data_IF_455695434848
#
_entry.id   IF_455695434848
#
_cell.length_a   1.000
_cell.length_b   1.000
_cell.length_c   1.000
_cell.angle_alpha   90.00
_cell.angle_beta   90.00
_cell.angle_gamma   90.00
#
_symmetry.space_group_name_H-M   'P 1'
#
loop_
_entity.id
_entity.type
_entity.pdbx_description
1 polymer ?
#
# COMPACT_ATOMS: atom_id res chain seq x y z
N UNK A 1 -20.70 3.49 -18.58
CA UNK A 1 -20.61 4.22 -16.82
C UNK A 1 -19.11 3.77 -16.84
N UNK A 2 -17.89 4.96 -16.83
CA UNK A 2 -16.87 4.31 -17.01
C UNK A 2 -16.57 3.87 -15.37
N UNK A 3 -16.37 2.54 -15.26
CA UNK A 3 -15.89 1.65 -13.66
C UNK A 3 -14.84 2.58 -13.15
N UNK A 4 -14.92 3.30 -11.97
CA UNK A 4 -13.99 3.91 -11.65
C UNK A 4 -12.84 3.23 -11.32
N UNK A 5 -11.43 3.31 -11.42
CA UNK A 5 -10.01 2.57 -11.02
C UNK A 5 -10.17 1.97 -9.11
N UNK A 6 -11.07 2.56 -8.50
CA UNK A 6 -10.91 2.59 -7.40
C UNK A 6 -12.50 1.14 -7.19
N UNK A 7 -13.25 0.89 -7.86
CA UNK A 7 -13.95 0.14 -8.13
C UNK A 7 -13.39 -0.97 -8.45
N UNK A 8 -13.16 -0.84 -9.97
CA UNK A 8 -12.00 -2.17 -9.94
C UNK A 8 -11.32 -3.09 -9.08
N UNK A 9 -10.52 -1.97 -8.45
CA UNK A 9 -9.18 -2.57 -7.37
C UNK A 9 -10.49 -3.09 -6.17
N UNK A 10 -11.01 -2.47 -5.69
CA UNK A 10 -12.05 -2.98 -4.82
C UNK A 10 -12.64 -4.97 -5.12
N UNK A 11 -12.85 -4.64 -6.07
CA UNK A 11 -13.67 -5.76 -6.46
C UNK A 11 -12.54 -7.02 -6.74
N UNK A 12 -11.44 -6.72 -7.50
CA UNK A 12 -10.40 -7.42 -7.32
C UNK A 12 -9.68 -8.30 -6.26
N UNK A 13 -9.58 -7.21 -5.18
CA UNK A 13 -8.71 -7.47 -4.14
C UNK A 13 -9.74 -7.70 -2.94
N UNK A 14 -10.92 -7.78 -3.56
CA UNK A 14 -12.21 -8.45 -2.24
C UNK A 14 -12.30 -9.77 -2.55
N UNK A 15 -12.37 -10.23 -3.71
CA UNK A 15 -12.19 -11.53 -4.97
C UNK A 15 -10.79 -12.38 -3.83
N UNK A 16 -9.92 -11.57 -4.07
CA UNK A 16 -8.32 -12.24 -3.82
C UNK A 16 -8.68 -12.66 -2.42
N UNK A 17 -8.94 -11.81 -1.53
CA UNK A 17 -9.32 -12.34 -0.09
C UNK A 17 -10.09 -13.12 -0.01
N UNK A 18 -11.38 -13.56 -0.44
CA UNK A 18 -12.12 -14.50 -0.18
C UNK A 18 -11.60 -15.81 -0.82
N UNK A 19 -10.64 -16.28 -2.00
CA UNK A 19 -10.04 -16.86 -2.14
C UNK A 19 -8.81 -17.28 -1.52
N UNK A 20 -8.15 -16.43 -0.80
CA UNK A 20 -6.85 -16.65 0.15
C UNK A 20 -6.20 -15.51 0.57
N UNK A 21 -6.53 -14.73 1.08
CA UNK A 21 -6.28 -13.51 1.87
C UNK A 21 -4.80 -13.97 2.10
N UNK A 22 -3.80 -14.90 2.18
CA UNK A 22 -3.07 -14.45 3.63
C UNK A 22 -1.97 -14.81 2.27
N UNK A 23 -2.32 -15.86 1.09
CA UNK A 23 -1.14 -15.64 0.09
C UNK A 23 -1.54 -14.77 -1.13
N UNK A 24 -2.40 -14.32 -1.59
CA UNK A 24 -2.49 -12.54 -2.12
C UNK A 24 -1.75 -11.31 -1.33
N UNK A 25 -1.70 -11.31 -0.07
CA UNK A 25 -0.74 -10.68 0.53
C UNK A 25 0.78 -10.92 0.73
N UNK A 26 0.90 -12.32 1.03
CA UNK A 26 2.36 -12.54 0.71
C UNK A 26 2.34 -13.99 0.06
N UNK A 27 2.88 -13.67 -1.27
CA UNK A 27 2.85 -14.85 -2.17
C UNK A 27 3.76 -15.83 -1.83
N UNK A 28 4.70 -15.70 -1.15
CA UNK A 28 5.88 -17.15 -0.59
C UNK A 28 5.75 -17.69 0.62
N UNK A 29 4.23 -17.39 1.05
CA UNK A 29 3.42 -18.30 1.55
C UNK A 29 3.34 -19.73 1.04
N UNK A 30 2.79 -21.15 1.00
CA UNK A 30 2.05 -21.91 0.99
C UNK A 30 0.50 -21.34 0.42
N UNK A 31 0.05 -21.89 -0.66
CA UNK A 31 -1.40 -21.70 -1.06
C UNK A 31 -2.47 -22.23 -0.50
N UNK A 32 -2.04 -23.90 0.35
CA UNK A 32 -3.38 -24.54 0.67
C UNK A 32 -3.11 -24.43 2.38
N UNK A 33 -2.34 -24.06 2.27
CA UNK A 33 -1.72 -24.30 4.08
C UNK A 33 -0.78 -23.02 4.53
N UNK A 34 -1.21 -21.61 4.54
CA UNK A 34 -0.18 -20.57 4.84
C UNK A 34 0.05 -20.81 6.32
N UNK A 35 1.67 -20.91 6.96
CA UNK A 35 1.68 -20.40 7.98
C UNK A 35 1.77 -19.05 8.10
N UNK A 36 1.05 -18.71 9.32
CA UNK A 36 0.12 -17.59 9.57
C UNK A 36 1.25 -16.71 10.98
N UNK A 37 2.15 -17.92 11.61
CA UNK A 37 3.37 -17.32 12.32
C UNK A 37 4.46 -16.79 11.93
N UNK A 38 4.86 -16.98 10.66
CA UNK A 38 5.72 -16.92 9.24
C UNK A 38 5.03 -15.71 9.10
N UNK A 39 3.82 -15.46 8.46
CA UNK A 39 3.06 -14.38 7.81
C UNK A 39 3.53 -12.84 8.75
N UNK A 40 3.24 -13.38 10.25
CA UNK A 40 3.07 -12.01 10.89
C UNK A 40 4.76 -11.90 11.43
N UNK A 41 5.53 -12.63 11.34
CA UNK A 41 6.65 -12.42 11.36
C UNK A 41 7.68 -11.64 10.38
N UNK A 42 7.15 -12.08 9.08
CA UNK A 42 7.09 -11.14 8.08
C UNK A 42 6.86 -9.36 7.67
N UNK A 43 5.85 -9.31 8.94
CA UNK A 43 5.30 -8.16 9.24
C UNK A 43 6.15 -6.89 9.86
N UNK A 44 7.15 -7.91 11.33
CA UNK A 44 8.24 -7.67 11.52
C UNK A 44 9.27 -6.99 11.00
N UNK A 45 9.63 -7.92 9.88
CA UNK A 45 10.89 -7.89 9.31
C UNK A 45 10.33 -6.87 7.95
N UNK A 46 9.58 -6.39 7.89
CA UNK A 46 8.72 -5.14 6.79
C UNK A 46 9.30 -3.87 7.41
N UNK A 47 8.47 -3.29 8.79
CA UNK A 47 8.66 -2.70 9.48
C UNK A 47 10.06 -2.14 10.11
N UNK A 48 11.00 -3.61 10.46
CA UNK A 48 12.64 -3.31 10.63
C UNK A 48 13.32 -2.81 9.90
N UNK A 49 13.14 -2.87 8.67
CA UNK A 49 13.69 -2.16 7.08
C UNK A 49 13.38 -1.00 6.89
N UNK A 50 11.97 -0.69 6.75
CA UNK A 50 11.24 0.70 6.65
C UNK A 50 11.92 1.67 7.77
N UNK A 51 12.05 1.60 8.66
CA UNK A 51 12.28 2.43 10.03
C UNK A 51 14.03 1.73 10.72
N UNK A 52 14.41 1.34 10.05
CA UNK A 52 15.98 0.96 10.00
C UNK A 52 17.11 1.91 10.14
N UNK A 53 16.61 3.25 9.45
CA UNK A 53 17.73 4.14 9.23
C UNK A 53 17.57 5.23 10.42
N UNK A 54 18.44 5.04 11.26
CA UNK A 54 18.25 6.41 12.69
C UNK A 54 18.27 7.89 12.35
N UNK A 55 18.98 8.23 11.18
CA UNK A 55 18.31 9.23 10.38
C UNK A 55 17.46 9.60 9.68
N UNK A 56 16.59 9.03 9.82
CA UNK A 56 15.22 8.86 9.39
C UNK A 56 13.84 8.67 10.21
N UNK A 57 13.76 9.30 11.35
CA UNK A 57 12.90 8.99 12.14
C UNK A 57 11.52 9.21 11.96
N UNK A 58 10.13 9.16 12.81
CA UNK A 58 9.63 9.59 12.14
C UNK A 58 9.09 10.96 13.78
N UNK A 59 8.47 12.06 13.96
CA UNK A 59 8.65 13.10 14.98
C UNK A 59 8.13 12.36 16.17
N UNK A 60 7.76 11.57 16.21
CA UNK A 60 6.78 11.11 17.39
C UNK A 60 6.06 9.72 17.60
N UNK A 61 5.40 9.10 18.28
CA UNK A 61 4.79 7.96 18.11
C UNK A 61 3.73 7.37 18.31
N UNK A 62 2.67 8.87 18.62
CA UNK A 62 1.42 8.60 19.06
C UNK A 62 0.10 7.84 17.98
N UNK A 63 0.21 8.17 16.77
CA UNK A 63 -0.42 7.28 15.84
C UNK A 63 0.41 7.15 14.33
N UNK A 64 0.51 5.74 13.96
CA UNK A 64 1.03 4.85 12.37
C UNK A 64 -0.36 4.41 11.55
N UNK A 65 0.01 5.03 10.23
CA UNK A 65 -0.91 4.52 9.79
C UNK A 65 -0.67 3.71 8.32
N UNK A 66 -1.07 2.64 8.33
CA UNK A 66 -0.57 1.62 7.16
C UNK A 66 -1.86 1.87 5.41
N UNK A 67 -1.76 2.42 4.50
CA UNK A 67 -2.09 1.77 3.62
C UNK A 67 -1.99 0.65 3.07
N UNK A 68 -3.16 0.11 2.71
CA UNK A 68 -3.45 -1.53 2.06
C UNK A 68 -3.05 -2.73 3.01
N UNK A 69 -3.57 -2.30 4.08
CA UNK A 69 -3.04 -3.17 5.53
C UNK A 69 -3.42 -4.55 4.74
N UNK A 70 -4.01 -4.89 4.41
CA UNK A 70 -4.33 -7.12 4.07
C UNK A 70 -5.28 -7.12 5.17
N UNK A 71 -4.18 -8.41 5.82
CA UNK A 71 -4.56 -9.46 7.30
C UNK A 71 -3.76 -8.22 8.02
N UNK A 72 -3.07 -6.98 8.17
CA UNK A 72 -2.87 -6.46 9.80
C UNK A 72 -1.26 -7.26 9.77
N UNK A 73 -0.38 -7.86 9.17
CA UNK A 73 0.57 -8.64 9.49
C UNK A 73 1.31 -6.69 9.96
N UNK A 74 1.95 -5.36 9.29
CA UNK A 74 2.31 -4.50 9.54
C UNK A 74 1.62 -3.83 10.41
N UNK A 75 0.60 -3.72 10.65
CA UNK A 75 -0.14 -2.75 11.73
C UNK A 75 0.62 -3.52 13.05
N UNK A 76 0.20 -5.06 12.87
CA UNK A 76 0.49 -5.46 14.26
C UNK A 76 1.73 -5.42 14.60
N UNK A 77 2.99 -4.79 13.70
CA UNK A 77 4.46 -4.68 14.34
C UNK A 77 4.31 -3.78 14.14
N UNK A 78 4.00 -2.52 13.59
CA UNK A 78 3.76 -1.07 14.00
C UNK A 78 3.18 -0.54 15.30
N UNK A 79 2.33 -1.56 15.84
CA UNK A 79 1.89 -1.42 17.53
C UNK A 79 3.16 -1.49 18.48
N UNK A 80 4.08 -2.41 18.53
CA UNK A 80 5.01 -3.02 19.26
C UNK A 80 5.82 -1.15 19.53
N UNK A 81 5.69 -0.52 18.24
CA UNK A 81 6.86 0.86 18.09
C UNK A 81 5.36 2.24 18.18
N UNK A 82 4.41 2.30 18.26
CA UNK A 82 3.45 3.74 18.39
C UNK A 82 2.74 3.13 19.11
N UNK A 83 1.56 4.17 19.86
CA UNK A 83 0.67 3.82 20.56
C UNK A 83 -0.57 3.79 20.07
N UNK A 84 -0.55 3.88 18.96
CA UNK A 84 -2.06 3.67 17.91
C UNK A 84 -1.38 3.48 16.60
N UNK A 85 -1.97 2.46 16.18
CA UNK A 85 -2.04 2.15 14.54
C UNK A 85 -3.56 2.00 14.49
N UNK A 86 -3.58 2.59 12.65
CA UNK A 86 -4.88 2.72 11.84
C UNK A 86 -4.48 2.03 10.66
N UNK A 87 -4.68 0.69 10.03
CA UNK A 87 -4.76 -0.33 8.84
C UNK A 87 -6.26 0.31 7.98
N UNK A 88 -5.53 0.64 6.79
CA UNK A 88 -6.93 1.25 5.99
C UNK A 88 -6.79 0.39 4.41
N UNK A 89 -7.61 -0.29 4.35
CA UNK A 89 -7.95 -1.32 2.71
C UNK A 89 -8.97 -0.66 2.21
N UNK A 90 -8.62 -1.23 1.10
CA UNK A 90 -9.96 -1.09 -0.02
C UNK A 90 -11.05 -2.17 0.22
N UNK A 91 -9.95 -3.34 0.53
CA UNK A 91 -11.26 -4.49 0.20
C UNK A 91 -11.86 -4.62 2.06
N UNK A 92 -13.46 -4.66 2.10
CA UNK A 92 -14.04 -4.75 2.98
C UNK A 92 -13.73 -6.57 3.48
N UNK A 93 -13.29 -7.18 2.83
CA UNK A 93 -13.19 -8.65 2.82
C UNK A 93 -11.79 -9.22 3.78
N UNK A 94 -10.71 -8.24 3.53
CA UNK A 94 -9.15 -7.77 3.70
C UNK A 94 -9.57 -7.52 5.62
N UNK A 95 -10.18 -6.28 5.51
CA UNK A 95 -10.51 -5.48 6.93
C UNK A 95 -11.33 -6.38 7.89
N UNK A 96 -12.15 -7.13 7.42
CA UNK A 96 -12.90 -8.52 8.03
C UNK A 96 -11.78 -9.27 8.63
N UNK A 97 -11.33 -9.66 7.86
CA UNK A 97 -10.47 -10.69 8.62
C UNK A 97 -9.21 -10.20 9.25
N UNK A 98 -8.88 -9.18 9.17
CA UNK A 98 -7.95 -8.42 9.52
C UNK A 98 -8.22 -8.17 11.27
N UNK A 99 -9.64 -7.64 10.66
CA UNK A 99 -10.19 -7.52 12.73
C UNK A 99 -10.39 -8.40 13.41
N UNK A 100 -10.59 -10.05 12.83
CA UNK A 100 -10.60 -11.34 13.17
C UNK A 100 -9.12 -12.05 13.97
N UNK A 101 -7.95 -11.35 12.89
CA UNK A 101 -6.72 -12.03 13.46
C UNK A 101 -5.42 -11.29 14.41
N UNK A 102 -6.04 -10.14 14.11
CA UNK A 102 -5.06 -9.14 14.83
C UNK A 102 -6.31 -8.14 16.48
N UNK A 103 -5.91 -8.94 17.39
CA UNK A 103 -6.58 -8.76 18.62
C UNK A 103 -5.92 -7.49 19.58
N UNK A 104 -4.80 -6.87 19.22
CA UNK A 104 -4.41 -6.05 19.73
C UNK A 104 -5.29 -4.85 20.03
N UNK A 105 -5.22 -4.19 21.01
CA UNK A 105 -6.58 -3.04 21.54
C UNK A 105 -5.97 -1.47 20.62
N UNK A 106 -4.91 -1.86 20.51
CA UNK A 106 -4.15 -0.23 19.68
C UNK A 106 -4.08 -0.18 18.31
N UNK A 107 -4.21 -1.58 17.84
CA UNK A 107 -4.57 -1.16 16.18
C UNK A 107 -6.35 -1.41 15.75
N UNK A 108 -6.58 -0.90 14.67
CA UNK A 108 -7.69 -0.36 14.47
C UNK A 108 -7.69 -0.55 12.79
N UNK A 109 -9.22 -0.92 12.23
CA UNK A 109 -9.15 -0.96 10.69
C UNK A 109 -9.90 -0.92 10.08
N UNK A 110 -10.06 0.16 9.02
CA UNK A 110 -10.92 1.21 8.33
C UNK A 110 -11.27 0.58 6.96
N UNK A 111 -11.95 0.63 6.92
CA UNK A 111 -12.34 0.23 4.93
C UNK A 111 -12.08 1.55 3.96
N UNK A 112 -11.08 1.83 3.41
CA UNK A 112 -11.03 3.07 2.24
C UNK A 112 -11.21 2.81 0.86
N UNK A 113 -11.32 4.30 0.79
CA UNK A 113 -12.21 4.11 -0.75
C UNK A 113 -11.19 4.61 -1.88
N UNK A 114 -10.00 4.14 -1.41
CA UNK A 114 -8.74 3.83 -2.36
C UNK A 114 -7.91 4.92 -3.15
N UNK A 115 -8.30 5.99 -2.28
CA UNK A 115 -7.53 7.17 -2.77
C UNK A 115 -7.36 8.56 -1.34
N UNK A 116 -7.87 8.51 -0.27
CA UNK A 116 -7.80 8.97 0.78
C UNK A 116 -7.74 7.92 1.91
N UNK A 117 -7.29 9.02 3.18
CA UNK A 117 -6.83 8.65 4.70
C UNK A 117 -8.16 8.60 4.98
N UNK A 118 -9.09 9.01 5.40
CA UNK A 118 -10.48 9.34 5.82
C UNK A 118 -10.78 8.16 6.76
N UNK A 119 -11.08 8.65 7.84
CA UNK A 119 -11.16 9.66 8.91
C UNK A 119 -10.19 10.38 9.36
N UNK A 120 -8.73 10.00 8.80
CA UNK A 120 -7.50 10.18 9.83
C UNK A 120 -7.76 12.27 9.66
N UNK A 121 -7.65 12.64 10.68
CA UNK A 121 -7.63 14.47 11.05
C UNK A 121 -6.24 14.86 10.12
N UNK A 122 -6.49 16.15 9.73
CA UNK A 122 -4.88 16.70 9.43
C UNK A 122 -4.19 16.74 10.46
N UNK A 123 -2.72 16.58 9.89
CA UNK A 123 -1.56 16.57 10.88
C UNK A 123 -1.84 15.66 12.00
N UNK A 124 -2.48 14.71 11.86
CA UNK A 124 -2.92 13.56 13.25
C UNK A 124 -1.92 12.29 13.19
N UNK A 125 -0.91 11.88 12.08
CA UNK A 125 -0.21 11.09 12.18
C UNK A 125 1.57 11.00 12.61
N UNK A 126 2.32 10.30 12.85
CA UNK A 126 3.73 10.94 12.70
C UNK A 126 4.23 9.81 12.41
N UNK A 127 3.57 8.82 11.47
CA UNK A 127 3.98 7.72 10.59
C UNK A 127 2.89 7.66 9.40
N UNK A 128 3.25 7.66 8.08
CA UNK A 128 2.23 6.77 7.12
C UNK A 128 3.19 5.68 6.21
N UNK A 129 2.87 4.65 6.09
CA UNK A 129 3.64 3.47 5.69
C UNK A 129 2.34 2.77 4.79
N UNK A 130 3.40 2.13 3.73
CA UNK A 130 2.63 1.73 2.60
C UNK A 130 3.51 0.34 1.90
N UNK A 131 3.35 -0.53 2.10
CA UNK A 131 4.37 -1.77 1.53
C UNK A 131 3.63 -2.87 0.56
N UNK A 132 4.11 -3.15 -0.64
CA UNK A 132 3.40 -3.84 -1.68
C UNK A 132 2.12 -3.11 -2.08
N UNK A 133 1.67 -2.37 -2.15
CA UNK A 133 0.27 -1.19 -2.40
C UNK A 133 0.85 -0.55 -3.85
N UNK A 134 1.24 0.32 -3.90
CA UNK A 134 1.53 1.45 -4.96
C UNK A 134 1.77 0.72 -6.24
N UNK A 135 2.78 -0.43 -5.95
CA UNK A 135 2.62 -0.68 -7.20
C UNK A 135 2.04 -2.16 -7.95
N UNK A 136 0.73 -2.10 -7.30
CA UNK A 136 -0.12 -2.55 -7.60
C UNK A 136 -1.68 -1.81 -8.18
N UNK A 137 -1.51 -0.52 -7.95
CA UNK A 137 -2.59 0.81 -7.68
C UNK A 137 -2.07 1.34 -9.82
N UNK A 138 -3.82 0.49 -10.63
CA UNK A 138 -3.60 0.65 -12.04
C UNK A 138 -3.63 2.05 -12.35
N UNK A 139 -3.85 2.97 -11.92
CA UNK A 139 -4.26 4.38 -12.45
C UNK A 139 -2.74 5.27 -11.61
N UNK A 140 -1.67 5.98 -11.75
CA UNK A 140 -0.83 6.41 -11.04
C UNK A 140 -1.43 8.06 -10.60
N UNK A 141 -2.95 8.43 -10.85
CA UNK A 141 -3.65 9.63 -10.39
C UNK A 141 -4.07 9.32 -9.15
N UNK A 142 -3.79 8.16 -8.48
CA UNK A 142 -4.95 7.14 -7.39
C UNK A 142 -3.29 7.58 -6.81
N UNK A 143 -2.04 6.94 -6.79
CA UNK A 143 -1.02 7.04 -6.56
C UNK A 143 -0.48 8.60 -6.12
N UNK A 144 -1.43 9.83 -6.99
CA UNK A 144 -0.67 11.19 -6.40
C UNK A 144 -1.75 11.40 -5.66
N UNK A 145 -3.16 10.98 -5.34
CA UNK A 145 -3.70 11.01 -4.27
C UNK A 145 -3.18 10.77 -3.02
N UNK A 146 -3.45 9.04 -2.88
CA UNK A 146 -2.67 9.11 -1.45
C UNK A 146 -0.99 10.07 -1.14
N UNK A 147 -0.45 10.76 -2.04
CA UNK A 147 0.63 11.10 -1.63
C UNK A 147 0.05 12.65 -1.25
N UNK A 148 -0.81 12.90 -1.67
CA UNK A 148 -1.54 14.36 -0.97
C UNK A 148 -2.03 13.79 0.32
N UNK A 149 -3.10 13.01 0.77
CA UNK A 149 -3.34 12.61 1.72
C UNK A 149 -2.34 12.26 2.58
N UNK A 150 -1.08 11.28 2.59
CA UNK A 150 -0.06 11.10 3.36
C UNK A 150 0.73 12.84 3.80
N UNK A 151 1.02 13.58 2.78
CA UNK A 151 1.16 15.06 3.23
C UNK A 151 -0.21 15.59 4.14
N UNK A 152 -1.04 15.67 3.95
CA UNK A 152 -2.53 15.99 4.88
C UNK A 152 -2.04 15.99 5.93
N UNK A 153 -2.28 14.17 6.27
CA UNK A 153 -2.57 13.53 7.88
C UNK A 153 -1.51 13.57 8.59
N UNK A 154 0.08 13.77 8.02
CA UNK A 154 1.26 13.71 8.41
C UNK A 154 1.55 14.83 9.27
N UNK A 155 1.70 15.20 10.85
CA UNK A 155 2.26 16.13 11.28
C UNK A 155 3.62 16.70 10.97
N UNK A 156 4.15 17.66 11.34
CA UNK A 156 5.60 18.15 11.19
C UNK A 156 6.62 17.72 11.16
N UNK A 157 7.62 17.09 10.44
CA UNK A 157 8.74 16.07 11.01
C UNK A 157 8.10 14.46 10.66
N UNK A 158 6.82 14.27 10.83
CA UNK A 158 6.39 13.08 10.42
C UNK A 158 7.12 12.39 9.01
N UNK A 159 6.64 11.44 9.05
CA UNK A 159 7.57 10.41 8.59
C UNK A 159 6.43 9.38 7.12
N UNK A 160 6.80 9.54 5.52
CA UNK A 160 5.83 8.48 5.11
C UNK A 160 7.01 7.50 4.12
N UNK A 161 6.61 6.45 4.48
CA UNK A 161 7.20 5.53 3.95
C UNK A 161 6.99 4.61 2.89
N UNK A 162 6.99 4.24 1.62
CA UNK A 162 6.23 3.45 1.07
C UNK A 162 7.42 2.76 -0.41
N UNK A 163 6.78 1.96 -0.33
CA UNK A 163 7.08 1.33 -1.87
C UNK A 163 6.13 1.37 -2.95
N UNK A 164 7.05 1.55 -4.70
CA UNK A 164 6.23 1.74 -5.66
C UNK A 164 7.17 0.71 -6.98
N UNK A 165 6.32 0.54 -7.86
CA UNK A 165 7.02 0.09 -9.25
C UNK A 165 8.36 1.29 -9.63
N UNK A 166 8.97 0.92 -9.49
CA UNK A 166 10.06 2.48 -10.94
C UNK A 166 10.85 1.57 -11.28
N UNK A 167 10.19 0.30 -12.16
CA UNK A 167 10.66 -0.34 -12.96
C UNK A 167 11.02 0.59 -14.08
N UNK A 168 11.44 0.37 -15.21
CA UNK A 168 12.21 1.29 -16.52
C UNK A 168 11.17 1.02 -17.38
N UNK A 169 10.79 1.47 -18.26
CA UNK A 169 9.20 1.63 -19.28
C UNK A 169 10.12 0.70 -20.12
N UNK A 170 9.46 -0.64 -20.23
CA UNK A 170 9.59 -1.33 -21.52
C UNK A 170 8.47 -1.43 -22.77
N UNK A 171 9.14 -0.82 -23.59
CA UNK A 171 8.22 -0.37 -25.52
C UNK A 171 6.88 -1.80 -25.07
N UNK A 172 5.61 -1.49 -24.87
CA UNK A 172 4.79 -2.44 -24.94
C UNK A 172 3.80 -2.81 -23.71
N UNK A 173 4.83 -1.91 -22.44
CA UNK A 173 3.76 -2.51 -21.33
C UNK A 173 2.42 -1.77 -21.08
N UNK A 174 2.71 -0.41 -21.39
CA UNK A 174 0.64 0.12 -21.76
C UNK A 174 0.26 -0.68 -23.22
N UNK A 175 0.74 -1.44 -23.91
CA UNK A 175 -0.08 -2.05 -24.80
C UNK A 175 -0.67 -3.24 -24.28
N UNK A 176 0.09 -4.01 -23.57
CA UNK A 176 -0.26 -5.16 -22.98
C UNK A 176 -1.05 -5.07 -21.97
N UNK A 177 -1.37 -4.06 -21.11
CA UNK A 177 -2.20 -3.52 -20.27
C UNK A 177 -3.46 -3.06 -20.92
N UNK A 178 -3.16 -2.46 -22.24
CA UNK A 178 -4.84 -2.18 -23.00
C UNK A 178 -5.28 -3.29 -23.20
N UNK A 179 -4.35 -4.07 -23.55
CA UNK A 179 -4.85 -5.51 -24.74
C UNK A 179 -5.54 -6.26 -23.02
N UNK A 180 -5.08 -6.62 -22.22
CA UNK A 180 -5.50 -7.00 -20.64
C UNK A 180 -6.87 -6.56 -20.01
N UNK A 181 -6.57 -5.43 -20.21
CA UNK A 181 -8.33 -4.41 -19.40
C UNK A 181 -9.20 -4.84 -21.16
N UNK A 182 -9.01 -4.84 -22.28
CA UNK A 182 -10.38 -5.05 -23.36
C UNK A 182 -10.36 -6.07 -23.11
N UNK A 183 -9.66 -7.60 -23.05
CA UNK A 183 -10.24 -9.17 -22.98
C UNK A 183 -10.88 -9.23 -21.74
N UNK A 184 -10.65 -8.24 -20.14
CA UNK A 184 -11.29 -8.05 -19.19
C UNK A 184 -12.83 -7.41 -19.68
N UNK A 185 -12.63 -6.33 -20.26
CA UNK A 185 -14.19 -5.85 -20.68
C UNK A 185 -15.40 -6.66 -21.65
N UNK A 186 -14.75 -7.76 -22.31
CA UNK A 186 -15.59 -8.44 -23.35
C UNK A 186 -15.85 -10.26 -22.55
N UNK A 187 -15.96 -10.26 -21.42
CA UNK A 187 -16.62 -11.34 -20.63
C UNK A 187 -15.46 -12.49 -20.81
N UNK A 188 -14.70 -12.21 -21.55
CA UNK A 188 -13.14 -13.29 -21.94
C UNK A 188 -12.27 -13.13 -20.02
N UNK A 189 -13.46 -13.68 -18.75
CA UNK A 189 -12.14 -13.87 -17.76
C UNK A 189 -12.12 -15.00 -17.74
N UNK A 190 -10.39 -15.39 -18.26
CA UNK A 190 -10.38 -16.79 -17.93
C UNK A 190 -9.76 -16.45 -16.18
N UNK A 191 -10.59 -17.19 -15.53
CA UNK A 191 -10.03 -17.30 -13.75
C UNK A 191 -8.39 -17.79 -13.72
N UNK A 192 -7.72 -17.52 -14.56
CA UNK A 192 -6.41 -18.10 -14.65
C UNK A 192 -5.30 -16.65 -15.02
N UNK A 193 -5.96 -15.59 -14.85
CA UNK A 193 -5.48 -13.70 -15.06
C UNK A 193 -4.85 -13.29 -13.36
N UNK A 194 -4.97 -13.92 -12.64
CA UNK A 194 -5.01 -13.69 -10.70
C UNK A 194 -4.15 -12.74 -11.03
N UNK A 195 -2.69 -13.35 -11.12
CA UNK A 195 -1.59 -12.27 -11.43
C UNK A 195 -1.01 -11.86 -12.24
N UNK A 196 -2.16 -11.60 -13.65
CA UNK A 196 -1.96 -10.74 -14.61
C UNK A 196 -3.10 -10.01 -14.99
N UNK A 197 -3.76 -9.70 -13.58
CA UNK A 197 -5.09 -8.79 -13.83
C UNK A 197 -4.07 -7.36 -13.89
N UNK A 198 -4.61 -5.94 -14.33
CA UNK A 198 -4.37 -4.98 -14.37
C UNK A 198 -4.23 -4.36 -12.88
N UNK A 199 -4.94 -4.87 -11.97
CA UNK A 199 -4.62 -4.54 -10.68
C UNK A 199 -3.87 -4.92 -9.74
N UNK A 200 -3.58 -6.45 -10.48
CA UNK A 200 -2.41 -7.02 -9.87
C UNK A 200 -1.18 -6.15 -10.42
N UNK A 201 -1.06 -6.25 -11.90
CA UNK A 201 0.32 -5.53 -12.40
C UNK A 201 0.44 -4.47 -11.92
N UNK A 202 -0.07 -3.33 -11.66
CA UNK A 202 -0.60 -2.16 -11.26
C UNK A 202 0.24 -0.90 -12.43
N UNK A 203 0.72 -0.05 -11.89
CA UNK A 203 1.47 0.91 -13.23
C UNK A 203 2.97 1.27 -12.34
N UNK A 204 3.75 1.69 -13.27
CA UNK A 204 4.96 2.06 -13.18
C UNK A 204 4.64 3.31 -13.02
N UNK A 205 5.64 4.25 -11.93
CA UNK A 205 5.37 5.16 -11.56
C UNK A 205 6.82 6.16 -11.76
N UNK A 206 7.57 6.72 -12.62
CA UNK A 206 8.80 7.27 -12.91
C UNK A 206 9.44 8.39 -11.58
N UNK A 207 10.44 8.40 -11.11
CA UNK A 207 10.86 8.96 -9.73
C UNK A 207 10.78 10.20 -9.66
N UNK A 208 10.76 10.95 -10.83
CA UNK A 208 10.12 12.35 -10.59
C UNK A 208 8.83 12.60 -10.99
N UNK A 209 8.10 11.58 -11.14
CA UNK A 209 6.25 12.38 -10.43
C UNK A 209 6.00 12.00 -9.35
N UNK A 210 6.98 10.41 -8.63
CA UNK A 210 6.71 10.86 -6.98
C UNK A 210 7.39 12.25 -6.31
N UNK A 211 8.82 12.52 -6.46
CA UNK A 211 9.23 13.60 -6.36
C UNK A 211 8.33 14.97 -6.73
N UNK A 212 7.72 15.25 -7.76
CA UNK A 212 6.85 16.37 -7.67
C UNK A 212 5.78 16.00 -6.74
N UNK A 213 5.04 14.82 -7.17
CA UNK A 213 3.66 15.34 -5.90
C UNK A 213 3.96 15.10 -4.44
N UNK A 214 5.44 14.90 -4.19
CA UNK A 214 5.69 14.72 -2.83
C UNK A 214 6.14 16.42 -2.43
N UNK A 215 6.90 16.92 -2.69
CA UNK A 215 7.12 18.68 -2.87
C UNK A 215 5.94 19.09 -3.19
N UNK A 216 4.66 18.81 -3.51
CA UNK A 216 3.75 19.51 -3.39
C UNK A 216 2.64 19.37 -2.42
N UNK A 217 3.32 18.59 -1.82
CA UNK A 217 2.69 17.83 -0.38
C UNK A 217 4.00 18.49 0.79
N UNK A 218 4.43 19.37 0.44
CA UNK A 218 5.59 19.95 1.55
C UNK A 218 6.40 18.21 1.77
N UNK A 219 6.30 17.42 1.31
CA UNK A 219 7.42 16.42 1.70
C UNK A 219 8.51 16.10 1.10
N UNK A 220 9.58 16.26 1.88
CA UNK A 220 10.82 16.15 1.18
C UNK A 220 11.57 14.90 1.18
N UNK A 221 11.67 14.46 -0.06
CA UNK A 221 12.57 13.08 -0.53
C UNK A 221 13.49 12.47 0.71
N UNK A 222 13.71 12.31 1.57
CA UNK A 222 15.23 11.96 1.98
C UNK A 222 15.81 10.58 1.59
N UNK A 223 15.20 9.55 1.41
CA UNK A 223 16.18 8.41 1.33
C UNK A 223 15.01 7.81 -0.17
N UNK A 224 16.03 6.73 -1.10
CA UNK A 224 15.37 6.08 -1.70
C UNK A 224 16.53 4.79 -1.79
N UNK A 225 15.31 3.51 -2.10
CA UNK A 225 16.53 2.38 -2.29
C UNK A 225 15.70 1.50 -3.31
N UNK A 226 16.64 0.48 -4.36
CA UNK A 226 15.94 -0.76 -4.90
C UNK A 226 15.51 0.38 -6.38
N UNK A 227 15.88 1.49 -6.61
CA UNK A 227 15.24 2.25 -7.82
C UNK A 227 15.31 1.44 -9.56
N UNK A 228 14.94 1.10 -10.20
CA UNK A 228 14.71 0.62 -11.12
C UNK A 228 14.17 -0.65 -10.91
N UNK A 229 13.66 -0.95 -10.18
CA UNK A 229 12.66 -2.06 -9.72
C UNK A 229 11.16 -2.19 -9.31
N UNK A 230 10.96 -3.28 -9.11
CA UNK A 230 9.17 -3.26 -8.75
C UNK A 230 8.83 -3.11 -7.66
N UNK A 231 9.79 -3.17 -6.63
CA UNK A 231 9.97 -2.55 -5.29
C UNK A 231 10.75 -1.70 -4.64
N UNK A 232 11.11 -0.56 -5.21
CA UNK A 232 11.75 0.57 -4.97
C UNK A 232 10.41 1.24 -3.53
N UNK A 233 11.63 1.80 -3.07
CA UNK A 233 11.39 2.50 -1.19
C UNK A 233 11.52 3.79 -1.49
N UNK A 234 10.80 4.46 -0.93
CA UNK A 234 10.95 6.20 -0.21
C UNK A 234 10.77 6.61 1.04
N UNK A 235 11.42 7.34 1.13
CA UNK A 235 11.35 7.88 2.87
C UNK A 235 11.59 9.22 2.40
N UNK A 236 10.18 9.94 2.60
CA UNK A 236 10.02 11.25 2.84
C UNK A 236 9.59 12.00 4.23
N UNK A 237 9.74 12.80 4.14
CA UNK A 237 9.73 13.85 5.61
C UNK A 237 8.90 15.05 5.76
N UNK A 238 7.83 15.08 6.21
CA UNK A 238 6.76 16.19 6.19
C UNK A 238 7.86 17.41 6.90
N UNK A 239 7.88 18.53 5.87
CA UNK A 239 8.62 19.61 6.15
C UNK A 239 7.71 20.98 7.21
N UNK A 240 8.41 21.93 7.52
CA UNK A 240 7.79 22.48 8.38
C UNK A 240 6.48 23.56 7.47
#
# INVERSE_FOLDING_TARGET
MKDRPQESMRTYWDDAARKNAAWYVDTTLDFDTPDMGRFFETGRSIVAEALSDPSVVASGRELAIEIGSGLGRVCLALADRFDRVIGIDISPEMVRRARELVTDERVSFEIGNGSSLAPVPDRGADLVLSFTVFQHIPDPRVIDGYLREAARVLKKGGLFVFQWNNTPGARGWAARRRLLGFLQRTGLRPERFGRNAPEFLGSRVPLGRIRAGLEAGNLELVRTQGLGTLFAWAWAVKRA
#
